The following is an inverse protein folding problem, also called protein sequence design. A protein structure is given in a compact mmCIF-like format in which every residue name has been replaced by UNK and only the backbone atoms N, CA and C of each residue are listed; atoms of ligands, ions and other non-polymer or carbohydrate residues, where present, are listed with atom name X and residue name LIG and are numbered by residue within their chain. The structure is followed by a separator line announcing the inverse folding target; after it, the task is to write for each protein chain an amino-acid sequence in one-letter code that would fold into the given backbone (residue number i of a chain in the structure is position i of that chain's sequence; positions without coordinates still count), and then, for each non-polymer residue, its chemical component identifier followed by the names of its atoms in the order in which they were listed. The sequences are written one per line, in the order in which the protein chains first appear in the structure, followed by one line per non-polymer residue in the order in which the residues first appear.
data_IF_849367975293
#
_entry.id   IF_849367975293
#
_cell.length_a   1.000
_cell.length_b   1.000
_cell.length_c   1.000
_cell.angle_alpha   90.00
_cell.angle_beta   90.00
_cell.angle_gamma   90.00
#
_symmetry.space_group_name_H-M   'P 1'
#
loop_
_entity.id
_entity.type
_entity.pdbx_description
1 polymer ?
#
# COMPACT_ATOMS: atom_id res chain seq x y z
N UNK A 1 10.94 -29.14 -1.90
CA UNK A 1 10.34 -28.44 -2.03
C UNK A 1 10.59 -26.74 -2.24
N UNK A 2 9.71 -26.30 -2.74
CA UNK A 2 10.48 -24.82 -2.65
C UNK A 2 10.47 -23.92 -1.58
N UNK A 3 10.76 -23.13 -1.23
CA UNK A 3 11.18 -22.50 -0.07
C UNK A 3 9.72 -21.41 0.00
N UNK A 4 9.58 -21.63 1.39
CA UNK A 4 8.17 -20.96 2.16
C UNK A 4 8.28 -19.47 1.57
N UNK A 5 7.72 -18.03 1.07
CA UNK A 5 8.03 -16.89 0.55
C UNK A 5 7.43 -15.90 1.03
N UNK A 6 8.21 -15.15 1.36
CA UNK A 6 7.58 -13.46 2.26
C UNK A 6 7.74 -12.59 0.91
N UNK A 7 6.87 -11.65 0.34
CA UNK A 7 6.70 -10.85 -0.19
C UNK A 7 6.77 -9.32 0.55
N UNK A 8 7.97 -8.55 1.08
CA UNK A 8 7.59 -6.99 2.14
C UNK A 8 7.86 -6.06 0.65
N UNK A 9 7.15 -4.53 1.00
CA UNK A 9 7.17 -3.49 -0.02
C UNK A 9 8.44 -3.06 0.12
N UNK A 10 8.78 -2.41 -0.65
CA UNK A 10 9.93 -1.60 -1.02
C UNK A 10 9.76 -0.30 -0.54
N UNK A 11 10.31 0.59 0.22
CA UNK A 11 10.11 1.67 0.48
C UNK A 11 10.12 2.09 1.99
N UNK A 12 9.00 3.02 2.23
CA UNK A 12 9.16 3.29 3.86
C UNK A 12 8.25 2.17 5.10
N UNK A 13 7.51 1.12 4.08
CA UNK A 13 7.24 -0.08 5.40
C UNK A 13 8.04 -1.16 5.27
N UNK A 14 9.59 -0.93 4.70
CA UNK A 14 10.33 -2.05 4.50
C UNK A 14 10.72 -2.15 6.06
N UNK A 15 11.76 -1.37 6.46
CA UNK A 15 12.35 -1.56 7.66
C UNK A 15 11.58 -2.26 8.91
N UNK A 16 10.76 -1.74 9.24
CA UNK A 16 9.35 -2.21 9.97
C UNK A 16 8.78 -3.72 10.10
N UNK A 17 8.47 -3.94 8.74
CA UNK A 17 8.17 -5.08 7.93
C UNK A 17 9.16 -6.01 8.17
N UNK A 18 10.46 -5.59 7.62
CA UNK A 18 11.66 -6.83 8.07
C UNK A 18 11.77 -7.28 9.43
N UNK A 19 11.27 -5.81 10.56
CA UNK A 19 11.29 -6.37 11.85
C UNK A 19 10.44 -6.84 12.47
N UNK A 20 9.20 -6.93 12.04
CA UNK A 20 8.33 -7.91 12.14
C UNK A 20 9.04 -9.29 11.82
N UNK A 21 9.30 -9.62 10.44
CA UNK A 21 9.81 -10.97 10.37
C UNK A 21 11.10 -11.42 11.40
N UNK A 22 11.33 -10.61 12.15
CA UNK A 22 12.28 -11.21 12.95
C UNK A 22 11.32 -11.28 14.15
N UNK A 23 10.37 -10.71 14.63
CA UNK A 23 9.54 -10.97 15.93
C UNK A 23 8.89 -12.55 15.36
N UNK A 24 8.73 -13.22 14.26
CA UNK A 24 8.24 -13.94 13.60
C UNK A 24 9.37 -14.92 13.84
N UNK A 25 10.09 -14.59 14.60
CA UNK A 25 11.50 -15.62 14.24
C UNK A 25 12.25 -15.99 13.29
N UNK A 26 12.32 -15.41 12.17
CA UNK A 26 12.72 -15.18 10.97
C UNK A 26 14.07 -14.36 11.21
N UNK A 27 15.32 -14.70 10.57
CA UNK A 27 16.53 -14.81 10.66
C UNK A 27 17.34 -14.66 9.41
N UNK A 28 17.39 -13.43 9.15
CA UNK A 28 17.68 -13.27 7.06
C UNK A 28 19.93 -13.76 7.31
N UNK A 29 20.43 -15.30 6.58
CA UNK A 29 21.52 -14.58 6.47
C UNK A 29 22.15 -14.07 6.20
N UNK A 30 21.74 -13.07 5.21
CA UNK A 30 22.26 -11.97 4.72
C UNK A 30 21.41 -11.01 4.77
N UNK A 31 21.74 -9.50 5.02
CA UNK A 31 20.99 -8.64 5.50
C UNK A 31 21.00 -8.19 3.59
N UNK A 32 19.44 -7.39 3.29
CA UNK A 32 19.32 -6.88 1.56
C UNK A 32 20.44 -5.28 1.70
N UNK A 33 20.90 -5.89 0.17
CA UNK A 33 21.80 -4.92 -0.29
C UNK A 33 21.07 -3.71 -1.42
N UNK A 34 21.86 -2.95 -1.64
CA UNK A 34 20.75 -2.26 -2.81
C UNK A 34 20.55 -2.80 -4.28
N UNK A 35 21.33 -4.27 -4.78
CA UNK A 35 21.45 -4.71 -5.30
C UNK A 35 20.30 -6.13 -5.49
N UNK A 36 20.48 -6.54 -4.24
CA UNK A 36 19.99 -7.96 -3.73
C UNK A 36 18.27 -7.61 -3.65
N UNK A 37 17.26 -8.35 -4.29
CA UNK A 37 15.63 -8.46 -4.69
C UNK A 37 15.29 -9.50 -3.67
N UNK A 38 15.94 -10.25 -3.14
CA UNK A 38 16.12 -11.78 -2.38
C UNK A 38 16.73 -11.83 -1.24
N UNK A 39 16.50 -12.41 -0.11
CA UNK A 39 17.20 -12.82 1.20
C UNK A 39 16.81 -14.36 1.58
N UNK A 40 17.55 -14.71 2.32
CA UNK A 40 16.53 -16.25 2.77
C UNK A 40 17.44 -16.41 4.07
N UNK A 41 16.42 -17.58 4.87
CA UNK A 41 16.72 -17.77 6.08
C UNK A 41 16.73 -19.46 6.04
N UNK A 42 17.90 -19.77 5.75
CA UNK A 42 18.34 -21.24 5.48
C UNK A 42 17.88 -22.28 6.62
N UNK A 43 18.06 -21.77 8.06
CA UNK A 43 17.63 -22.59 8.79
C UNK A 43 16.23 -22.66 8.49
N UNK A 44 14.93 -22.16 8.47
CA UNK A 44 13.71 -22.20 8.74
C UNK A 44 13.05 -22.17 7.22
N UNK A 45 14.09 -22.24 6.07
CA UNK A 45 13.82 -22.98 4.23
C UNK A 45 12.87 -21.48 4.18
N UNK A 46 13.12 -20.69 4.43
CA UNK A 46 12.36 -19.22 3.92
C UNK A 46 13.17 -18.16 3.16
N UNK A 47 12.46 -18.08 2.33
CA UNK A 47 12.85 -16.75 1.25
C UNK A 47 12.31 -15.57 1.02
N UNK A 48 12.64 -14.21 1.69
CA UNK A 48 11.92 -12.98 1.84
C UNK A 48 12.38 -12.21 -0.18
N UNK A 49 11.26 -11.77 -0.25
CA UNK A 49 11.66 -10.65 -1.58
C UNK A 49 11.34 -9.37 -1.50
N UNK A 50 11.80 -8.20 -2.04
CA UNK A 50 11.76 -6.92 -1.66
C UNK A 50 11.54 -6.29 -2.83
N UNK A 51 9.76 -6.21 -3.35
CA UNK A 51 9.58 -5.73 -4.27
C UNK A 51 8.65 -4.52 -3.72
N UNK A 52 8.52 -3.75 -5.27
CA UNK A 52 7.12 -2.59 -4.82
C UNK A 52 6.19 -3.14 -4.89
N UNK A 53 5.82 -2.11 -3.52
CA UNK A 53 4.33 -2.57 -2.54
C UNK A 53 3.36 -2.47 -3.65
N UNK A 54 3.04 -2.08 -5.05
CA UNK A 54 2.05 -2.70 -6.24
C UNK A 54 1.82 -3.87 -6.46
N UNK A 55 3.31 -4.71 -6.76
CA UNK A 55 3.35 -6.09 -6.68
C UNK A 55 3.05 -7.17 -6.05
N UNK A 56 3.38 -6.41 -4.73
CA UNK A 56 3.07 -7.63 -3.51
C UNK A 56 1.80 -8.38 -3.53
N UNK A 57 0.75 -7.60 -3.50
CA UNK A 57 -0.62 -8.21 -3.39
C UNK A 57 -0.66 -9.45 -5.15
N UNK A 58 0.32 -8.62 -6.04
CA UNK A 58 -0.19 -9.57 -7.20
C UNK A 58 0.85 -10.79 -7.35
N UNK A 59 2.29 -10.71 -6.59
CA UNK A 59 2.74 -12.29 -6.41
C UNK A 59 1.93 -13.34 -5.20
N UNK A 60 1.71 -12.33 -4.20
CA UNK A 60 0.65 -13.18 -3.55
C UNK A 60 -0.60 -13.87 -3.93
N UNK A 61 -1.29 -12.99 -4.62
CA UNK A 61 -2.58 -13.72 -5.37
C UNK A 61 -1.87 -14.99 -6.11
N UNK A 62 -0.89 -14.64 -7.08
CA UNK A 62 -0.71 -15.49 -8.11
C UNK A 62 -0.22 -16.96 -7.50
N UNK A 63 0.33 -16.69 -6.62
CA UNK A 63 1.23 -18.04 -5.68
C UNK A 63 2.66 -18.01 -5.66
N UNK A 64 2.80 -16.56 -6.59
CA UNK A 64 5.05 -16.13 -6.87
C UNK A 64 5.45 -16.13 -4.74
N UNK A 65 4.81 -15.50 -4.17
CA UNK A 65 5.10 -15.49 -2.45
C UNK A 65 3.44 -16.14 -2.14
N UNK A 66 4.26 -16.84 -0.84
CA UNK A 66 2.70 -16.79 -0.01
C UNK A 66 2.04 -15.94 0.55
N UNK A 67 2.77 -15.46 1.32
CA UNK A 67 2.42 -14.38 2.25
C UNK A 67 3.14 -12.87 2.08
N UNK A 68 2.93 -11.72 2.38
CA UNK A 68 3.09 -10.63 2.01
C UNK A 68 2.87 -9.20 3.05
N UNK A 69 3.76 -8.58 3.64
CA UNK A 69 3.33 -7.19 3.79
C UNK A 69 3.60 -6.03 3.27
N UNK A 70 2.21 -5.29 3.04
CA UNK A 70 2.03 -4.33 2.39
C UNK A 70 1.10 -3.08 3.04
N UNK A 71 0.81 -1.77 2.02
CA UNK A 71 -0.35 -1.01 2.82
C UNK A 71 -1.49 -1.27 2.59
N UNK A 72 -2.47 -1.53 3.32
CA UNK A 72 -3.97 -1.49 3.22
C UNK A 72 -4.35 -1.30 1.88
N UNK A 73 -3.95 0.61 1.64
CA UNK A 73 -4.45 1.24 0.72
C UNK A 73 -4.20 0.24 -0.58
N UNK A 74 -2.89 -0.51 -1.01
CA UNK A 74 -2.90 -0.81 -2.74
C UNK A 74 -3.89 -2.13 -2.14
N UNK A 75 -4.21 -3.10 -1.54
CA UNK A 75 -4.53 -4.40 -1.87
C UNK A 75 -6.42 -3.79 -1.64
N UNK A 76 -6.74 -2.89 -1.00
CA UNK A 76 -8.40 -2.10 -1.29
C UNK A 76 -8.29 -1.87 -2.69
N UNK A 77 -7.28 -0.96 -3.20
CA UNK A 77 -6.92 0.01 -4.77
C UNK A 77 -7.24 -1.28 -5.64
N UNK A 78 -6.53 -2.58 -5.38
CA UNK A 78 -5.99 -3.18 -6.46
C UNK A 78 -7.44 -4.43 -6.31
N UNK A 79 -8.34 -4.29 -5.22
CA UNK A 79 -9.37 -5.75 -4.88
C UNK A 79 -8.24 -6.95 -5.19
N UNK A 80 -7.51 -7.31 -4.71
CA UNK A 80 -6.53 -8.32 -4.38
C UNK A 80 -7.14 -9.76 -4.17
N UNK A 81 -7.23 -10.45 -4.72
CA UNK A 81 -7.80 -11.89 -4.32
C UNK A 81 -6.96 -12.57 -3.05
N UNK A 82 -6.09 -11.70 -2.13
CA UNK A 82 -5.38 -12.55 -1.15
C UNK A 82 -6.65 -12.14 0.21
N UNK A 83 -6.10 -13.26 1.17
CA UNK A 83 -6.56 -13.14 2.48
C UNK A 83 -6.08 -12.15 3.22
N UNK A 84 -6.64 -11.48 3.99
CA UNK A 84 -6.24 -10.06 4.77
C UNK A 84 -6.33 -10.63 6.21
N UNK A 85 -5.07 -11.17 6.55
CA UNK A 85 -4.50 -11.78 8.03
C UNK A 85 -4.49 -11.12 8.93
N UNK A 86 -3.95 -10.07 9.15
CA UNK A 86 -3.64 -9.07 10.28
C UNK A 86 -3.31 -7.87 10.42
N UNK A 87 -3.55 -6.65 10.32
CA UNK A 87 -3.00 -5.25 10.44
C UNK A 87 -1.72 -5.60 11.58
N UNK A 88 -0.96 -4.62 10.68
CA UNK A 88 0.19 -4.39 11.35
C UNK A 88 0.08 -3.27 12.28
N UNK A 89 0.95 -2.72 13.44
CA UNK A 89 1.16 -1.36 14.25
C UNK A 89 2.13 -0.59 13.46
N UNK A 90 1.97 -0.53 11.98
CA UNK A 90 2.81 0.79 11.26
C UNK A 90 2.51 1.25 10.20
N UNK A 91 3.16 2.00 9.54
CA UNK A 91 2.85 2.47 8.21
C UNK A 91 1.65 3.18 7.91
N UNK A 92 1.16 4.00 9.47
CA UNK A 92 -0.07 4.35 9.06
C UNK A 92 0.00 5.93 8.16
N UNK A 93 -1.17 5.85 7.39
CA UNK A 93 -1.45 6.93 6.42
C UNK A 93 -2.42 7.25 5.97
N UNK A 94 -2.80 8.30 5.25
CA UNK A 94 -4.27 8.50 5.28
C UNK A 94 -4.52 8.48 3.78
N UNK A 95 -5.08 8.03 2.41
CA UNK A 95 -5.57 8.50 1.38
C UNK A 95 -6.83 9.97 1.58
N UNK A 96 -5.76 11.30 1.03
CA UNK A 96 -6.94 12.25 1.39
C UNK A 96 -7.14 13.16 0.16
N UNK A 97 -8.32 13.82 -0.30
CA UNK A 97 -8.91 15.09 -0.83
C UNK A 97 -8.27 15.90 -0.71
N UNK A 98 -7.21 16.58 -1.55
CA UNK A 98 -6.51 17.81 -1.61
C UNK A 98 -6.94 18.92 -2.81
N UNK A 99 -6.83 20.16 -2.48
CA UNK A 99 -7.11 21.11 -3.86
C UNK A 99 -6.20 22.31 -3.23
N UNK A 100 -5.98 23.27 -4.49
CA UNK A 100 -5.05 24.21 -4.11
C UNK A 100 -6.33 25.21 -3.13
N UNK A 101 -5.04 25.69 -2.31
CA UNK A 101 -5.41 26.56 -1.30
C UNK A 101 -6.17 27.91 -1.34
N UNK A 102 -5.89 28.03 -2.97
CA UNK A 102 -6.92 29.39 -3.53
C UNK A 102 -8.38 28.94 -4.02
N UNK A 103 -8.74 28.00 -3.56
CA UNK A 103 -9.90 27.30 -3.98
C UNK A 103 -11.34 27.33 -3.30
N UNK A 104 -11.99 28.23 -3.51
CA UNK A 104 -12.99 28.66 -2.52
C UNK A 104 -14.18 27.47 -2.53
N UNK A 105 -14.42 27.07 -3.78
CA UNK A 105 -15.53 25.70 -4.19
C UNK A 105 -14.71 24.33 -4.73
N UNK A 106 -13.90 23.96 -4.55
CA UNK A 106 -13.11 22.85 -4.75
C UNK A 106 -13.58 21.81 -5.36
N UNK A 107 -14.78 20.95 -4.60
CA UNK A 107 -15.62 20.31 -5.39
C UNK A 107 -16.96 20.90 -5.89
N UNK A 108 -16.91 20.58 -6.99
CA UNK A 108 -18.16 21.02 -8.09
C UNK A 108 -18.73 19.97 -8.67
N UNK A 109 -19.80 19.99 -9.25
CA UNK A 109 -20.30 18.87 -10.35
C UNK A 109 -19.52 18.90 -11.50
N UNK A 110 -19.15 17.94 -11.85
CA UNK A 110 -18.26 17.96 -12.95
C UNK A 110 -16.58 18.13 -12.58
N UNK A 111 -15.96 17.69 -11.61
CA UNK A 111 -14.66 17.62 -11.04
C UNK A 111 -13.51 16.99 -11.56
N UNK A 112 -12.59 16.95 -11.94
CA UNK A 112 -11.37 16.38 -12.30
C UNK A 112 -10.50 16.43 -11.56
N UNK A 113 -10.42 15.26 -10.73
CA UNK A 113 -9.70 13.99 -10.26
C UNK A 113 -8.17 13.49 -10.36
N UNK A 114 -7.21 14.08 -10.13
CA UNK A 114 -5.41 13.12 -10.41
C UNK A 114 -5.90 12.31 -8.91
N UNK A 115 -5.36 10.90 -9.71
CA UNK A 115 -4.91 9.52 -8.56
C UNK A 115 -3.92 9.31 -8.79
N UNK A 116 -3.28 8.51 -8.02
CA UNK A 116 -3.34 6.85 -8.01
C UNK A 116 -3.31 5.90 -7.90
N UNK A 117 -5.14 6.23 -7.00
CA UNK A 117 -6.07 5.17 -6.34
C UNK A 117 -7.31 5.47 -6.86
N UNK A 118 -7.37 5.01 -8.52
CA UNK A 118 -8.73 5.68 -9.24
C UNK A 118 -10.00 4.92 -8.32
N UNK A 119 -9.75 3.72 -8.06
CA UNK A 119 -11.11 2.21 -7.33
C UNK A 119 -11.48 3.42 -6.08
N UNK A 120 -10.48 3.42 -5.42
CA UNK A 120 -10.72 4.24 -3.49
C UNK A 120 -11.60 5.37 -3.52
N UNK A 121 -10.84 6.09 -4.99
CA UNK A 121 -11.44 7.66 -5.23
C UNK A 121 -12.66 7.35 -5.95
N UNK A 122 -13.03 6.72 -6.86
CA UNK A 122 -14.45 6.94 -8.12
C UNK A 122 -14.97 6.22 -6.80
N UNK A 123 -14.99 5.31 -6.04
CA UNK A 123 -16.23 4.24 -4.36
C UNK A 123 -16.50 5.79 -3.77
N UNK A 124 -15.44 6.67 -3.12
CA UNK A 124 -15.72 7.83 -2.30
C UNK A 124 -16.52 9.49 -3.10
N UNK A 125 -16.17 9.59 -4.19
CA UNK A 125 -17.48 10.33 -4.87
C UNK A 125 -18.58 9.79 -4.67
N UNK A 126 -18.62 8.45 -5.95
CA UNK A 126 -19.95 7.74 -5.82
C UNK A 126 -20.48 7.24 -4.45
N UNK A 127 -20.23 7.63 -3.52
CA UNK A 127 -20.89 7.60 -2.13
C UNK A 127 -21.90 8.94 -1.71
N UNK A 128 -20.79 9.76 -2.43
CA UNK A 128 -21.45 11.61 -2.24
C UNK A 128 -22.26 11.83 -3.06
N UNK A 129 -22.43 11.21 -3.82
CA UNK A 129 -23.10 11.34 -5.24
C UNK A 129 -22.58 12.73 -6.04
N UNK A 130 -21.27 12.32 -6.42
CA UNK A 130 -20.72 13.48 -6.88
C UNK A 130 -20.10 12.81 -8.49
N UNK A 131 -20.16 13.57 -9.34
CA UNK A 131 -19.71 12.64 -10.83
C UNK A 131 -18.36 13.10 -11.01
N UNK A 132 -17.47 12.47 -11.15
CA UNK A 132 -16.11 13.16 -11.17
C UNK A 132 -15.30 12.25 -12.27
N UNK A 133 -14.16 13.38 -13.07
CA UNK A 133 -13.46 12.72 -13.99
C UNK A 133 -12.19 12.30 -13.60
N UNK A 134 -11.60 10.98 -13.58
CA UNK A 134 -10.22 10.45 -13.29
C UNK A 134 -8.76 10.88 -14.18
N UNK A 135 -8.14 11.35 -13.47
CA UNK A 135 -6.97 11.43 -14.46
C UNK A 135 -5.66 10.19 -13.58
N UNK A 136 -5.40 9.11 -14.65
CA UNK A 136 -4.82 8.29 -13.54
C UNK A 136 -3.29 8.50 -13.59
N UNK A 137 -2.45 8.79 -12.60
CA UNK A 137 -0.73 9.10 -12.61
C UNK A 137 -0.63 8.08 -11.73
N UNK A 138 1.16 8.28 -11.71
CA UNK A 138 1.83 7.26 -11.20
C UNK A 138 2.99 7.71 -9.90
N UNK A 139 3.18 9.20 -9.82
CA UNK A 139 3.96 10.05 -9.68
C UNK A 139 3.02 11.38 -9.41
N UNK A 140 4.04 12.93 -8.69
CA UNK A 140 3.80 13.87 -9.07
C UNK A 140 2.77 14.24 -8.67
N UNK A 141 1.96 13.81 -8.44
CA UNK A 141 0.28 14.07 -8.30
C UNK A 141 -0.07 15.53 -7.80
N UNK A 142 0.66 16.04 -6.99
CA UNK A 142 0.39 17.28 -6.47
C UNK A 142 0.63 18.69 -7.30
N UNK A 143 1.33 18.31 -8.42
CA UNK A 143 1.72 19.11 -10.01
C UNK A 143 0.11 18.92 -10.56
N UNK A 144 -0.61 18.40 -10.81
CA UNK A 144 -1.96 18.54 -11.38
C UNK A 144 -2.47 19.29 -11.40
N UNK A 145 -2.83 20.15 -10.52
CA UNK A 145 -3.57 21.49 -10.42
C UNK A 145 -3.00 22.41 -10.64
N UNK A 146 -1.72 22.73 -10.61
CA UNK A 146 -1.00 23.70 -11.09
C UNK A 146 -0.61 23.92 -12.28
N UNK A 147 -0.71 22.85 -12.84
CA UNK A 147 -0.67 22.32 -14.36
C UNK A 147 -1.96 22.55 -15.30
N UNK A 148 -3.05 22.33 -14.65
CA UNK A 148 -4.40 22.31 -15.43
C UNK A 148 -4.68 21.25 -15.38
N UNK A 149 -4.36 19.70 -15.16
CA UNK A 149 -4.16 18.73 -15.56
C UNK A 149 -5.58 18.14 -14.77
N UNK A 150 -5.92 18.85 -13.97
CA UNK A 150 -7.04 18.63 -12.76
C UNK A 150 -7.10 19.92 -11.78
N UNK A 151 -8.49 19.41 -11.13
CA UNK A 151 -9.28 20.57 -10.63
C UNK A 151 -8.73 20.60 -9.31
N UNK A 152 -8.88 19.07 -8.63
CA UNK A 152 -8.43 18.78 -7.23
C UNK A 152 -7.09 17.29 -7.61
N UNK A 153 -6.96 16.51 -6.34
CA UNK A 153 -6.27 15.29 -6.02
C UNK A 153 -6.59 14.75 -5.05
N UNK A 154 -6.27 13.12 -5.42
CA UNK A 154 -6.45 12.48 -4.18
C UNK A 154 -5.41 11.62 -4.32
N UNK A 155 -4.58 11.23 -2.55
CA UNK A 155 -3.16 11.52 -2.77
C UNK A 155 -2.67 10.61 -1.56
N UNK A 156 -1.81 9.92 -1.06
CA UNK A 156 -1.44 9.41 0.45
C UNK A 156 -0.78 10.56 1.06
N UNK A 157 -1.44 10.75 2.18
CA UNK A 157 -0.71 12.08 3.17
C UNK A 157 -0.53 11.37 4.25
N UNK A 158 1.33 11.21 5.08
CA UNK A 158 1.48 10.96 6.59
C UNK A 158 1.34 12.33 7.18
N UNK A 159 2.07 13.31 6.62
CA UNK A 159 2.05 14.48 7.86
C UNK A 159 1.72 15.60 6.95
N UNK A 160 1.34 15.45 5.64
CA UNK A 160 0.78 17.04 5.25
C UNK A 160 1.67 17.88 4.99
N UNK A 161 2.78 17.38 4.43
CA UNK A 161 3.79 18.46 4.52
C UNK A 161 4.29 19.07 2.97
N UNK A 162 4.10 18.17 2.03
CA UNK A 162 4.23 18.17 1.02
C UNK A 162 2.85 18.55 0.21
N UNK A 163 2.17 18.29 0.71
CA UNK A 163 0.71 18.73 0.42
C UNK A 163 0.59 20.74 0.10
N UNK A 164 1.33 21.29 1.48
CA UNK A 164 1.20 22.42 2.06
C UNK A 164 2.48 22.79 0.98
N UNK A 165 3.80 22.74 1.05
CA UNK A 165 4.71 22.64 0.08
C UNK A 165 4.13 23.07 -1.82
N UNK A 166 3.08 22.28 -2.19
CA UNK A 166 2.95 22.51 -3.15
C UNK A 166 1.43 23.34 -3.22
N UNK A 167 0.81 24.24 -2.41
CA UNK A 167 -0.03 25.34 -2.07
C UNK A 167 -1.18 24.02 -2.18
N UNK A 168 -1.19 22.68 -1.60
CA UNK A 168 -2.55 22.33 -1.55
C UNK A 168 -3.14 22.31 0.14
N UNK A 169 -4.05 22.21 0.14
CA UNK A 169 -4.90 21.91 1.46
C UNK A 169 -5.69 20.80 1.58
N UNK A 170 -5.59 20.19 2.71
CA UNK A 170 -6.33 18.87 2.55
C UNK A 170 -7.65 19.83 3.13
N UNK A 171 -9.12 18.54 2.42
CA UNK A 171 -10.14 18.64 2.58
C UNK A 171 -10.82 17.55 3.50
N UNK A 172 -10.47 16.06 2.45
CA UNK A 172 -11.47 14.88 3.52
C UNK A 172 -10.45 13.89 3.53
N UNK A 173 -10.80 12.84 4.61
CA UNK A 173 -9.97 11.45 4.26
C UNK A 173 -10.71 10.81 3.48
N UNK A 174 -10.16 9.62 2.57
CA UNK A 174 -11.22 8.89 1.63
C UNK A 174 -10.89 7.79 2.47
N UNK A 175 -9.48 6.85 2.49
CA UNK A 175 -9.42 6.26 3.72
C UNK A 175 -8.06 5.80 4.26
N UNK A 176 -8.31 5.35 5.90
CA UNK A 176 -7.21 5.12 6.60
C UNK A 176 -6.48 3.95 6.36
N UNK A 177 -5.00 3.79 6.21
CA UNK A 177 -4.20 3.13 5.88
C UNK A 177 -3.35 2.48 6.43
N UNK A 178 -2.66 1.60 7.42
CA UNK A 178 -1.66 0.57 7.70
C UNK A 178 -1.20 -0.45 7.21
N UNK A 179 0.09 -1.42 7.60
CA UNK A 179 0.72 -2.13 7.30
C UNK A 179 -0.45 -3.20 7.56
N UNK A 180 -0.17 -3.97 6.27
CA UNK A 180 -1.30 -5.52 6.42
C UNK A 180 -0.68 -6.60 6.11
N UNK A 181 -0.70 -7.53 7.00
CA UNK A 181 0.14 -8.97 6.27
C UNK A 181 -1.15 -9.65 5.75
N UNK A 182 -1.22 -10.55 4.59
CA UNK A 182 -1.52 -11.05 3.81
C UNK A 182 -0.79 -12.17 3.15
N UNK A 183 -2.32 -13.30 2.70
CA UNK A 183 -1.45 -14.57 2.47
C UNK A 183 -2.27 -15.23 1.20
N UNK A 184 -2.04 -16.17 0.95
CA UNK A 184 -2.07 -16.85 -0.64
C UNK A 184 -3.20 -17.92 0.52
N UNK A 185 -4.35 -17.99 -0.85
CA UNK A 185 -5.44 -19.07 -0.33
C UNK A 185 -5.05 -20.60 0.15
N UNK A 186 -4.63 -20.92 -0.59
CA UNK A 186 -3.97 -22.02 -0.36
C UNK A 186 -2.52 -22.43 0.31
N UNK A 187 -1.34 -21.52 0.33
CA UNK A 187 -0.32 -21.50 1.50
C UNK A 187 -1.02 -21.14 3.05
N UNK A 188 -2.32 -19.95 2.58
CA UNK A 188 -2.78 -19.92 4.30
C UNK A 188 -2.69 -21.50 4.63
N UNK A 189 -3.85 -22.45 4.02
CA UNK A 189 -3.99 -24.10 4.38
C UNK A 189 -2.73 -24.67 4.79
N UNK A 190 -1.76 -24.28 3.61
CA UNK A 190 -0.32 -25.48 3.85
C UNK A 190 0.76 -25.03 5.20
N UNK A 191 0.59 -23.91 5.38
CA UNK A 191 1.37 -23.18 6.31
C UNK A 191 0.81 -22.72 7.70
N UNK A 192 -0.86 -23.45 7.93
CA UNK A 192 -1.67 -22.65 9.05
C UNK A 192 -1.33 -22.61 10.46
N UNK A 193 -0.44 -23.66 10.85
CA UNK A 193 0.68 -23.97 12.39
C UNK A 193 1.85 -22.46 12.36
N UNK A 194 2.21 -22.17 11.39
CA UNK A 194 3.30 -21.38 11.77
C UNK A 194 2.61 -20.07 11.41
N UNK A 195 1.95 -19.99 10.70
CA UNK A 195 0.98 -18.80 10.48
C UNK A 195 0.32 -18.10 11.83
N UNK A 196 0.06 -19.59 12.86
CA UNK A 196 -1.08 -18.92 13.92
C UNK A 196 -0.06 -18.78 15.09
N UNK A 197 1.64 -19.36 15.10
CA UNK A 197 2.49 -18.49 15.61
C UNK A 197 3.31 -17.26 15.47
N UNK A 198 3.14 -17.18 14.35
CA UNK A 198 3.36 -15.69 14.11
C UNK A 198 2.20 -14.19 14.37
N UNK A 199 0.71 -15.04 14.22
CA UNK A 199 -0.12 -14.31 14.73
C UNK A 199 -0.10 -14.02 16.43
N UNK A 200 0.94 -14.92 17.00
CA UNK A 200 1.40 -14.56 18.68
C UNK A 200 2.59 -13.80 19.12
N UNK A 201 3.41 -13.61 18.12
CA UNK A 201 4.67 -12.93 18.33
C UNK A 201 4.36 -11.76 18.39
#
# INVERSE_FOLDING_TARGET
MRPLTIALAKGALFPEALATLSKFGITLDHPFDSRRLSATDSKHHIQVLQIRSWDVPVYVAMGAADFGIVGQDVVYEQQAPVLHLWPLPFGYCELVVAAPITSLNPIKAHITVATKYPFLTQQFFQEKGIDIQLVKLYGAIEMAPATGLADIITDLCVTGKTLKENGLKLLETVFKSQALFIGNKTSFKTYYAQVKTWMQA
#
